data_IF_681408607273
#
_entry.id   IF_681408607273
#
_cell.length_a   1.000
_cell.length_b   1.000
_cell.length_c   1.000
_cell.angle_alpha   90.00
_cell.angle_beta   90.00
_cell.angle_gamma   90.00
#
_symmetry.space_group_name_H-M   'P 1'
#
loop_
_entity.id
_entity.type
_entity.pdbx_description
1 polymer ?
#
# COMPACT_ATOMS: atom_id res chain seq x y z
N UNK A 1 -5.17 13.58 -7.50
CA UNK A 1 -3.95 13.16 -6.76
C UNK A 1 -2.75 12.58 -7.32
N UNK A 2 -1.27 13.51 -6.99
CA UNK A 2 -0.09 12.94 -7.43
C UNK A 2 0.23 11.29 -6.51
N UNK A 3 0.88 10.27 -7.77
CA UNK A 3 1.49 9.72 -6.48
C UNK A 3 3.07 9.60 -6.80
N UNK A 4 3.89 9.09 -6.41
CA UNK A 4 5.13 9.46 -6.69
C UNK A 4 5.88 7.75 -6.51
N UNK A 5 7.14 7.54 -6.46
CA UNK A 5 8.00 6.18 -6.86
C UNK A 5 8.36 6.17 -5.19
N UNK A 6 8.98 5.43 -4.32
CA UNK A 6 10.12 5.43 -3.51
C UNK A 6 10.66 4.25 -3.89
N UNK A 7 11.77 4.65 -3.55
CA UNK A 7 12.55 3.80 -4.10
C UNK A 7 12.98 2.75 -2.53
N UNK A 8 13.05 3.22 -1.61
CA UNK A 8 13.12 2.92 -0.19
C UNK A 8 11.96 2.09 0.52
N UNK A 9 10.84 2.35 -0.02
CA UNK A 9 9.73 1.24 0.24
C UNK A 9 9.20 0.14 -0.77
N UNK A 10 9.53 0.35 -2.27
CA UNK A 10 9.15 -0.09 -3.34
C UNK A 10 7.98 -0.13 -4.15
N UNK A 11 7.08 1.31 -3.52
CA UNK A 11 5.94 1.30 -4.02
C UNK A 11 5.69 2.56 -4.76
N UNK A 12 4.54 3.06 -5.25
CA UNK A 12 4.22 4.53 -5.45
C UNK A 12 3.36 4.71 -4.00
N UNK A 13 3.84 5.64 -3.51
CA UNK A 13 3.38 6.27 -2.79
C UNK A 13 2.28 7.56 -2.90
N UNK A 14 1.15 7.39 -2.75
CA UNK A 14 0.12 8.58 -3.16
C UNK A 14 -0.38 9.42 -2.31
N UNK A 15 0.23 10.78 -3.04
CA UNK A 15 0.16 11.86 -1.95
C UNK A 15 -1.33 12.39 -1.34
N UNK A 16 -1.22 12.25 -0.10
CA UNK A 16 -2.07 12.83 0.50
C UNK A 16 -3.16 11.65 1.32
N UNK A 17 -2.68 10.50 0.99
CA UNK A 17 -3.55 9.38 1.57
C UNK A 17 -2.52 8.25 2.14
N UNK A 18 -2.95 7.95 3.02
CA UNK A 18 -1.80 6.69 4.02
C UNK A 18 -2.08 5.69 2.64
N UNK A 19 -2.06 5.89 1.21
CA UNK A 19 -2.31 4.47 0.71
C UNK A 19 -1.27 4.34 -0.12
N UNK A 20 -0.48 3.21 -0.62
CA UNK A 20 0.70 2.73 -1.43
C UNK A 20 0.24 1.99 -2.54
N UNK A 21 0.64 2.20 -3.79
CA UNK A 21 0.84 1.51 -5.18
C UNK A 21 1.34 0.33 -5.44
N UNK A 22 1.62 -0.81 -5.75
CA UNK A 22 2.12 -1.76 -5.92
C UNK A 22 1.44 -2.44 -7.00
N UNK A 23 2.27 -3.56 -8.19
CA UNK A 23 1.49 -4.23 -9.07
C UNK A 23 0.05 -4.65 -9.12
N UNK A 24 -0.46 -3.43 -9.71
CA UNK A 24 -2.04 -3.23 -9.41
C UNK A 24 -2.88 -2.95 -8.52
N UNK A 25 -2.59 -3.31 -6.68
CA UNK A 25 -2.98 -3.07 -5.77
C UNK A 25 -2.87 -1.85 -5.05
N UNK A 26 -3.83 -1.21 -4.01
CA UNK A 26 -3.35 -0.43 -3.08
C UNK A 26 -3.46 -1.30 -1.99
N UNK A 27 -2.31 -0.55 -1.19
CA UNK A 27 -1.96 -0.85 0.41
C UNK A 27 -2.14 0.07 0.87
N UNK A 28 -2.93 -0.16 2.20
CA UNK A 28 -3.17 0.86 3.56
C UNK A 28 -2.98 -0.38 4.73
N UNK A 29 -2.76 1.08 5.42
CA UNK A 29 -2.35 -0.04 7.51
C UNK A 29 -3.62 0.79 7.82
N UNK A 30 -4.51 -0.14 8.37
CA UNK A 30 -5.35 0.52 9.04
C UNK A 30 -5.25 -0.87 10.57
N UNK A 31 -4.25 -0.61 11.30
CA UNK A 31 -4.18 -1.61 12.52
C UNK A 31 -3.74 -3.29 11.96
N UNK A 32 -4.35 -3.17 10.94
CA UNK A 32 -3.17 -4.36 9.83
C UNK A 32 -2.68 -3.88 8.38
N UNK A 33 -2.63 -4.97 7.55
CA UNK A 33 -2.31 -4.39 6.18
C UNK A 33 -3.69 -5.16 5.69
N UNK A 34 -4.14 -3.83 4.84
CA UNK A 34 -5.63 -4.05 3.84
C UNK A 34 -4.75 -4.29 2.39
N UNK A 35 -5.42 -4.84 1.44
CA UNK A 35 -4.82 -4.92 -0.29
C UNK A 35 -6.56 -3.89 -1.07
N UNK A 36 -6.47 -3.33 -1.93
CA UNK A 36 -7.33 -3.53 -2.60
C UNK A 36 -6.85 -3.16 -4.10
N UNK A 37 -8.24 -3.42 -5.20
CA UNK A 37 -7.65 -3.15 -6.34
C UNK A 37 -8.43 -1.55 -6.81
N UNK A 38 -8.90 -0.59 -6.24
CA UNK A 38 -9.26 0.77 -6.10
C UNK A 38 -8.95 1.52 -5.15
N UNK A 39 -8.59 2.77 -5.01
CA UNK A 39 -8.31 3.53 -3.65
C UNK A 39 -9.15 3.65 -2.62
N UNK A 40 -10.25 3.32 -2.99
CA UNK A 40 -11.83 3.52 -2.49
C UNK A 40 -12.16 1.94 -1.92
N UNK A 41 -11.59 0.89 -2.10
CA UNK A 41 -11.96 -0.36 -1.44
C UNK A 41 -12.86 -1.53 -2.94
N UNK A 42 -12.84 -2.05 -2.27
CA UNK A 42 -13.12 -2.94 -1.27
C UNK A 42 -12.02 -3.15 -0.09
N UNK A 43 -11.51 -3.03 1.27
CA UNK A 43 -10.30 -3.54 1.32
C UNK A 43 -10.45 -4.55 1.98
N UNK A 44 -9.56 -5.41 1.83
CA UNK A 44 -9.43 -7.03 2.18
C UNK A 44 -8.11 -6.81 2.60
N UNK A 45 -8.64 -8.18 3.66
CA UNK A 45 -6.82 -8.29 4.60
C UNK A 45 -6.33 -8.93 3.86
N UNK A 46 -4.82 -8.53 4.16
CA UNK A 46 -3.61 -9.06 3.05
C UNK A 46 -2.50 -9.80 4.17
N UNK A 47 -2.41 -10.99 3.96
CA UNK A 47 -1.08 -11.56 4.54
C UNK A 47 0.38 -10.69 4.64
N UNK A 48 1.13 -10.82 5.51
CA UNK A 48 2.08 -9.80 5.64
C UNK A 48 3.41 -10.54 4.51
N UNK A 49 3.09 -11.95 3.98
CA UNK A 49 4.31 -12.60 2.98
C UNK A 49 4.42 -11.47 1.38
N UNK A 50 2.60 -10.64 1.84
CA UNK A 50 1.82 -10.46 0.21
C UNK A 50 1.90 -8.70 0.20
N UNK A 51 2.38 -7.97 1.64
CA UNK A 51 3.20 -6.93 1.52
C UNK A 51 4.42 -6.65 1.31
N UNK A 52 4.25 -5.68 0.15
CA UNK A 52 5.96 -5.03 0.05
C UNK A 52 6.32 -5.07 0.94
N UNK A 53 7.90 -5.51 0.84
CA UNK A 53 8.74 -5.22 1.56
C UNK A 53 9.60 -4.31 2.67
N UNK A 54 9.11 -3.11 1.85
CA UNK A 54 9.73 -1.85 2.68
C UNK A 54 8.52 -1.41 3.24
N UNK A 55 7.07 -2.09 3.07
CA UNK A 55 5.70 -1.48 3.92
C UNK A 55 6.03 -2.27 5.22
N UNK A 56 5.91 -2.99 5.23
CA UNK A 56 6.39 -4.03 6.35
C UNK A 56 7.42 -3.76 7.52
N UNK A 57 8.45 -3.45 6.41
CA UNK A 57 9.68 -2.62 8.08
C UNK A 57 8.92 -1.56 8.35
N UNK A 58 7.58 -0.49 7.82
CA UNK A 58 7.59 0.85 8.41
C UNK A 58 6.52 0.38 9.84
N UNK A 59 5.57 -0.53 9.66
CA UNK A 59 4.87 -0.88 10.56
C UNK A 59 4.92 -2.05 11.27
#
# INVERSE_FOLDING_TARGET
MAAHWDNRLGVYVVEGRELYYRERLYYRWDGDWFCAARPDGPWEPVAPPSVPPGLRERY
#
